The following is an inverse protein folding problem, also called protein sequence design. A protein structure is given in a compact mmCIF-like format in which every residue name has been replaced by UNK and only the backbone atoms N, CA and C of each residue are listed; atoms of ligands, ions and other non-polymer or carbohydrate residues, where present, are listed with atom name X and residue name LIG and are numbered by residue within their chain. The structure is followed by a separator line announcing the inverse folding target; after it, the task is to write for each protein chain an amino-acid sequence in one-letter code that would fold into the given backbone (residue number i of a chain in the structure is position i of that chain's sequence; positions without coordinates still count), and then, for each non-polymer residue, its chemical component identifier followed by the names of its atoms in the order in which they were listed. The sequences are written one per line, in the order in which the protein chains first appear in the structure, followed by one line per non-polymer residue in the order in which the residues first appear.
data_IF_528253485683
#
_entry.id   IF_528253485683
#
_cell.length_a   1.000
_cell.length_b   1.000
_cell.length_c   1.000
_cell.angle_alpha   90.00
_cell.angle_beta   90.00
_cell.angle_gamma   90.00
#
_symmetry.space_group_name_H-M   'P 1'
#
loop_
_entity.id
_entity.type
_entity.pdbx_description
1 polymer ?
#
# COMPACT_ATOMS: atom_id res chain seq x y z
N UNK A 1 22.13 10.92 -33.89
CA UNK A 1 20.63 11.29 -35.09
C UNK A 1 19.93 10.86 -33.75
N UNK A 2 19.93 11.02 -32.59
CA UNK A 2 18.42 10.88 -31.59
C UNK A 2 17.91 12.29 -31.08
N UNK A 3 18.89 13.67 -31.34
CA UNK A 3 19.01 14.74 -30.53
C UNK A 3 17.61 15.55 -31.54
N UNK A 4 17.99 15.36 -33.31
CA UNK A 4 17.18 16.24 -33.82
C UNK A 4 15.80 15.56 -34.16
N UNK A 5 15.59 14.27 -33.55
CA UNK A 5 14.19 13.25 -33.43
C UNK A 5 13.46 14.11 -32.59
N UNK A 6 14.32 14.20 -31.49
CA UNK A 6 13.25 15.21 -29.78
C UNK A 6 13.02 16.17 -30.22
N UNK A 7 13.86 17.13 -31.05
CA UNK A 7 13.85 18.40 -31.45
C UNK A 7 12.57 19.04 -31.87
N UNK A 8 12.36 17.62 -32.91
CA UNK A 8 10.99 17.67 -33.62
C UNK A 8 9.99 17.63 -33.18
N UNK A 9 9.70 16.67 -32.56
CA UNK A 9 9.01 15.90 -31.46
C UNK A 9 7.88 17.29 -30.59
N UNK A 10 9.37 17.85 -29.93
CA UNK A 10 9.28 19.25 -29.07
C UNK A 10 8.60 20.03 -29.71
N UNK A 11 8.81 20.90 -30.73
CA UNK A 11 8.83 21.77 -32.05
C UNK A 11 7.19 21.59 -32.94
N UNK A 12 6.65 20.27 -32.92
CA UNK A 12 5.38 19.46 -33.18
C UNK A 12 4.34 19.65 -32.23
N UNK A 13 4.64 19.98 -30.71
CA UNK A 13 3.50 19.88 -29.79
C UNK A 13 3.15 21.49 -29.10
N UNK A 14 2.01 21.81 -29.63
CA UNK A 14 1.55 23.04 -29.41
C UNK A 14 0.90 23.24 -27.90
N UNK A 15 1.78 23.17 -27.21
CA UNK A 15 1.64 23.08 -25.52
C UNK A 15 0.56 24.22 -24.95
N UNK A 16 1.06 25.84 -25.93
CA UNK A 16 -0.09 26.65 -25.45
C UNK A 16 -1.40 26.24 -25.93
N UNK A 17 -2.04 25.38 -26.54
CA UNK A 17 -3.16 24.93 -27.04
C UNK A 17 -3.78 23.80 -26.16
N UNK A 18 -2.90 23.51 -25.29
CA UNK A 18 -3.37 22.64 -24.05
C UNK A 18 -3.15 23.22 -22.75
N UNK A 19 -3.15 24.31 -22.45
CA UNK A 19 -3.41 25.23 -21.18
C UNK A 19 -4.42 25.99 -21.72
N UNK A 20 -4.73 26.48 -23.10
CA UNK A 20 -5.73 27.71 -23.21
C UNK A 20 -6.81 27.20 -23.17
N UNK A 21 -7.16 25.67 -23.33
CA UNK A 21 -8.43 25.31 -23.92
C UNK A 21 -9.14 24.71 -22.80
N UNK A 22 -10.35 24.84 -22.88
CA UNK A 22 -11.27 24.22 -21.72
C UNK A 22 -10.87 22.82 -21.25
N UNK A 23 -11.04 22.37 -22.36
CA UNK A 23 -10.65 20.45 -22.16
C UNK A 23 -9.13 20.05 -21.98
N UNK A 24 -8.32 21.04 -22.72
CA UNK A 24 -7.15 21.08 -21.82
C UNK A 24 -6.67 21.12 -20.59
N UNK A 25 -7.08 22.11 -20.34
CA UNK A 25 -6.99 22.20 -18.69
C UNK A 25 -7.92 21.44 -17.85
N UNK A 26 -8.66 20.77 -18.05
CA UNK A 26 -9.54 19.95 -17.78
C UNK A 26 -8.43 18.84 -17.24
N UNK A 27 -8.24 18.77 -18.44
CA UNK A 27 -7.24 17.33 -19.00
C UNK A 27 -5.56 16.98 -18.09
N UNK A 28 -5.56 18.48 -17.74
CA UNK A 28 -3.91 19.09 -17.36
C UNK A 28 -4.69 18.52 -15.95
N UNK A 29 -5.85 19.52 -15.47
CA UNK A 29 -6.11 19.29 -13.61
C UNK A 29 -6.12 17.55 -12.92
N UNK A 30 -6.42 16.85 -13.91
CA UNK A 30 -6.97 15.65 -13.52
C UNK A 30 -5.93 14.75 -13.02
N UNK A 31 -4.42 14.79 -14.31
CA UNK A 31 -3.19 14.32 -14.63
C UNK A 31 -2.40 14.75 -13.76
N UNK A 32 -2.48 16.27 -13.16
CA UNK A 32 -1.74 16.71 -12.01
C UNK A 32 -2.37 16.18 -10.54
N UNK A 33 -3.80 16.32 -10.48
CA UNK A 33 -4.32 15.65 -9.18
C UNK A 33 -4.23 13.82 -8.95
N UNK A 34 -4.14 13.41 -10.12
CA UNK A 34 -3.65 12.19 -9.78
C UNK A 34 -2.34 11.47 -9.86
N UNK A 35 -1.16 12.40 -10.34
CA UNK A 35 0.20 13.02 -10.12
C UNK A 35 0.62 13.11 -8.91
N UNK A 36 -0.21 13.79 -8.20
CA UNK A 36 -0.25 14.60 -6.51
C UNK A 36 -0.41 13.53 -6.32
N UNK A 37 -1.71 12.85 -6.20
CA UNK A 37 -2.15 11.78 -5.04
C UNK A 37 -1.26 11.00 -5.46
N UNK A 38 -0.37 10.21 -6.32
CA UNK A 38 0.35 9.15 -6.55
C UNK A 38 1.82 9.28 -5.42
N UNK A 39 2.30 10.44 -5.52
CA UNK A 39 3.26 11.04 -4.73
C UNK A 39 3.22 10.57 -3.21
N UNK A 40 1.78 10.93 -2.42
CA UNK A 40 1.78 10.38 -1.03
C UNK A 40 1.13 9.43 -0.90
N UNK A 41 0.91 8.41 -2.24
CA UNK A 41 0.70 7.09 -2.21
C UNK A 41 1.93 6.11 -1.38
N UNK A 42 1.85 6.18 0.00
CA UNK A 42 2.93 5.41 0.73
C UNK A 42 3.27 3.97 -0.25
N UNK A 43 4.57 3.68 -0.51
CA UNK A 43 4.70 2.50 -2.01
C UNK A 43 5.17 1.44 -0.23
N UNK A 44 4.69 1.04 -0.19
CA UNK A 44 4.25 -0.75 0.55
C UNK A 44 5.00 -1.52 -0.31
N UNK A 45 6.56 -1.59 0.30
CA UNK A 45 7.48 -2.68 0.27
C UNK A 45 7.59 -3.34 0.91
N UNK A 46 6.86 -4.77 0.96
CA UNK A 46 6.95 -5.90 1.85
C UNK A 46 6.79 -5.92 3.06
N UNK A 47 6.79 -6.35 4.29
CA UNK A 47 5.76 -6.27 5.52
C UNK A 47 6.01 -4.83 6.09
N UNK A 48 6.36 -3.63 5.60
CA UNK A 48 6.57 -2.22 6.21
C UNK A 48 5.36 -1.52 6.20
N UNK A 49 4.59 -2.17 5.62
CA UNK A 49 3.07 -1.77 5.57
C UNK A 49 2.23 -2.35 6.23
N UNK A 50 2.21 -3.26 7.22
CA UNK A 50 1.60 -4.44 7.75
C UNK A 50 1.76 -4.42 8.90
N UNK A 51 0.44 -3.47 9.55
CA UNK A 51 0.85 -3.45 10.93
C UNK A 51 0.39 -4.54 11.93
N UNK A 52 0.42 -5.98 12.38
CA UNK A 52 0.14 -6.27 12.64
C UNK A 52 -0.46 -6.87 14.36
N UNK A 53 -1.58 -5.87 14.71
CA UNK A 53 -1.85 -6.33 15.99
C UNK A 53 -2.30 -7.48 16.26
N UNK A 54 -1.44 -8.66 16.92
CA UNK A 54 -1.88 -9.84 17.40
C UNK A 54 -2.10 -9.45 18.95
N UNK A 55 -2.96 -10.23 19.74
CA UNK A 55 -2.48 -10.18 21.03
C UNK A 55 -0.96 -11.47 21.16
N UNK A 56 -0.30 -10.83 22.01
CA UNK A 56 1.11 -11.40 22.21
C UNK A 56 0.68 -12.74 23.14
N UNK A 57 1.45 -13.56 22.95
CA UNK A 57 1.03 -15.21 23.26
C UNK A 57 1.16 -15.45 24.97
N UNK A 58 1.60 -14.86 25.14
CA UNK A 58 2.39 -14.71 26.85
C UNK A 58 0.61 -14.39 27.57
N UNK A 59 -0.06 -13.40 26.77
CA UNK A 59 -0.87 -12.49 27.38
C UNK A 59 -2.36 -13.60 26.82
N UNK A 60 -2.27 -14.74 26.57
CA UNK A 60 -3.09 -15.54 26.30
C UNK A 60 -3.04 -17.40 27.24
N UNK A 61 -1.78 -17.40 26.95
CA UNK A 61 -1.47 -18.84 27.10
C UNK A 61 -1.35 -18.75 28.67
N UNK A 62 -2.41 -19.73 29.14
CA UNK A 62 -2.92 -20.38 30.54
C UNK A 62 -3.72 -18.92 30.89
N UNK A 63 -4.21 -18.28 30.49
CA UNK A 63 -5.57 -17.41 31.03
C UNK A 63 -6.50 -17.90 30.92
N UNK A 64 -7.35 -17.99 31.84
CA UNK A 64 -8.57 -18.09 31.46
C UNK A 64 -9.64 -16.75 30.95
N UNK A 65 -10.63 -16.57 29.89
CA UNK A 65 -11.10 -15.37 29.47
C UNK A 65 -12.80 -15.79 29.83
N UNK A 66 -13.47 -15.00 29.98
CA UNK A 66 -14.93 -14.59 30.42
C UNK A 66 -15.44 -14.08 28.91
N UNK A 67 -16.25 -14.52 28.65
CA UNK A 67 -17.18 -14.03 27.31
C UNK A 67 -18.70 -14.67 27.44
N UNK A 68 -19.43 -13.65 27.50
CA UNK A 68 -20.95 -13.60 28.22
C UNK A 68 -20.62 -14.64 29.79
N UNK A 69 -21.65 -15.60 29.43
CA UNK A 69 -21.38 -16.56 30.86
C UNK A 69 -20.65 -17.52 31.05
N UNK A 70 -19.81 -17.73 29.72
CA UNK A 70 -18.87 -18.98 29.85
C UNK A 70 -17.36 -18.60 29.63
N UNK A 71 -16.61 -19.25 30.29
CA UNK A 71 -15.19 -19.29 30.37
C UNK A 71 -14.51 -19.90 29.72
N UNK A 72 -13.10 -19.76 28.81
CA UNK A 72 -12.62 -20.02 27.82
C UNK A 72 -11.15 -20.09 27.90
N UNK A 73 -10.54 -21.42 28.12
CA UNK A 73 -8.96 -21.46 28.07
C UNK A 73 -8.48 -21.34 26.59
N UNK A 74 -7.55 -20.88 26.09
CA UNK A 74 -6.75 -20.77 24.96
C UNK A 74 -5.30 -21.81 25.11
N UNK A 75 -5.35 -22.62 24.25
CA UNK A 75 -3.82 -23.43 23.96
C UNK A 75 -3.84 -23.48 22.43
N UNK A 76 -2.69 -23.01 22.56
CA UNK A 76 -1.96 -22.76 21.33
C UNK A 76 -1.59 -24.71 20.98
N UNK A 77 -1.64 -24.39 19.76
CA UNK A 77 -1.80 -26.03 18.70
C UNK A 77 -0.95 -25.76 17.18
N UNK A 78 -0.04 -26.50 17.31
CA UNK A 78 1.30 -26.56 16.25
C UNK A 78 -0.23 -27.30 14.69
N UNK A 79 -0.54 -25.75 14.34
CA UNK A 79 -0.92 -25.93 12.59
C UNK A 79 -0.05 -26.79 11.33
N UNK A 80 -0.25 -27.34 10.66
CA UNK A 80 0.29 -27.29 9.60
C UNK A 80 0.32 -25.83 8.90
N UNK A 81 1.24 -25.33 8.12
CA UNK A 81 0.98 -24.02 7.31
C UNK A 81 0.31 -24.61 6.30
N UNK A 82 -0.90 -23.85 5.65
CA UNK A 82 -1.53 -24.13 4.59
C UNK A 82 -1.14 -23.57 3.84
N UNK A 83 -1.03 -23.81 1.99
CA UNK A 83 -0.09 -23.41 1.01
C UNK A 83 -0.60 -22.40 0.43
N UNK A 84 -1.99 -22.18 0.51
CA UNK A 84 -2.81 -21.17 0.01
C UNK A 84 -2.88 -19.71 0.88
N UNK A 85 -2.45 -19.69 2.30
CA UNK A 85 -2.10 -18.50 3.14
C UNK A 85 -0.49 -18.40 2.72
N UNK A 86 -0.54 -16.77 2.73
CA UNK A 86 0.54 -16.47 3.21
C UNK A 86 1.06 -16.42 4.21
N UNK A 87 2.69 -16.85 4.76
CA UNK A 87 3.16 -17.01 5.66
C UNK A 87 3.80 -15.33 5.80
N UNK A 88 3.60 -14.37 7.29
CA UNK A 88 4.19 -12.87 6.89
C UNK A 88 5.26 -13.22 8.19
N UNK A 89 6.56 -12.84 8.36
CA UNK A 89 7.43 -12.84 9.00
C UNK A 89 7.29 -11.21 10.16
N UNK A 90 6.85 -11.92 11.46
CA UNK A 90 6.46 -10.42 12.59
C UNK A 90 7.75 -10.46 13.10
N UNK A 91 9.20 -10.65 13.43
CA UNK A 91 9.99 -10.07 13.70
C UNK A 91 11.05 -9.61 13.46
N UNK A 92 10.26 -8.51 12.45
CA UNK A 92 11.03 -7.05 12.55
C UNK A 92 10.22 -6.10 13.34
N UNK A 93 10.71 -5.96 14.25
CA UNK A 93 10.91 -4.73 15.02
C UNK A 93 11.10 -3.21 13.85
N UNK A 94 9.98 -2.41 14.07
CA UNK A 94 9.87 -1.01 13.46
C UNK A 94 11.00 -0.31 14.19
N UNK A 95 12.07 0.22 13.59
CA UNK A 95 12.93 1.16 14.10
C UNK A 95 12.66 2.61 13.16
#
# INVERSE_FOLDING_TARGET
MNYKIYTHIVYIMNFKRLLNTETGKAFVSILLGLGLASLFRRVCNEDKCLNFNGPILDEVEGKIFKSGDKCYKYEATHAKCEPTKKTVDIHRKEE
#
